data_IF_259048535680
#
_entry.id   IF_259048535680
#
_cell.length_a   1.000
_cell.length_b   1.000
_cell.length_c   1.000
_cell.angle_alpha   90.00
_cell.angle_beta   90.00
_cell.angle_gamma   90.00
#
_symmetry.space_group_name_H-M   'P 1'
#
loop_
_entity.id
_entity.type
_entity.pdbx_description
1 polymer ?
#
# COMPACT_ATOMS: atom_id res chain seq x y z
N UNK A 1 -6.66 -20.23 -20.54
CA UNK A 1 -5.86 -19.80 -20.19
C UNK A 1 -6.20 -19.09 -19.83
N UNK A 2 -6.15 -19.08 -19.92
CA UNK A 2 -5.96 -18.77 -19.52
C UNK A 2 -5.69 -18.17 -18.67
N UNK A 3 -6.24 -18.48 -18.68
CA UNK A 3 -5.56 -17.52 -18.05
C UNK A 3 -4.82 -17.21 -17.95
N UNK A 4 -5.11 -17.46 -17.41
CA UNK A 4 -4.21 -17.48 -17.50
C UNK A 4 -3.96 -17.29 -17.66
N UNK A 5 -4.18 -17.32 -17.04
CA UNK A 5 -3.16 -16.76 -17.19
C UNK A 5 -3.29 -16.58 -17.25
N UNK A 6 -3.70 -17.05 -17.24
CA UNK A 6 -2.51 -16.15 -17.01
C UNK A 6 -1.82 -16.41 -17.21
N UNK A 7 -2.07 -16.42 -17.84
CA UNK A 7 -0.82 -16.44 -16.96
C UNK A 7 -0.60 -15.79 -17.24
N UNK A 8 0.11 -15.98 -16.43
CA UNK A 8 0.23 -16.32 -16.77
C UNK A 8 1.06 -15.48 -16.75
N UNK A 9 1.44 -16.11 -16.81
CA UNK A 9 2.37 -15.58 -16.79
C UNK A 9 3.37 -15.73 -17.06
N UNK A 10 3.40 -15.91 -17.38
CA UNK A 10 4.07 -16.11 -16.97
C UNK A 10 5.22 -15.83 -17.46
N UNK A 11 5.71 -15.61 -17.03
CA UNK A 11 6.54 -15.85 -16.69
C UNK A 11 6.97 -15.15 -16.85
N UNK A 12 6.79 -15.21 -17.88
CA UNK A 12 7.98 -14.91 -17.09
C UNK A 12 8.12 -14.70 -15.52
N UNK A 13 8.64 -14.81 -14.51
CA UNK A 13 8.85 -15.53 -13.96
C UNK A 13 8.91 -14.07 -12.51
N UNK A 14 9.07 -12.80 -13.40
CA UNK A 14 9.30 -11.89 -12.28
C UNK A 14 8.31 -11.36 -12.28
N UNK A 15 6.64 -11.63 -12.99
CA UNK A 15 5.80 -10.61 -12.44
C UNK A 15 5.09 -11.67 -11.29
N UNK A 16 5.75 -12.66 -10.92
CA UNK A 16 5.20 -13.66 -9.67
C UNK A 16 5.67 -13.13 -8.55
N UNK A 17 6.16 -11.94 -8.71
CA UNK A 17 6.51 -11.27 -7.08
C UNK A 17 6.04 -10.02 -6.65
N UNK A 18 4.69 -9.72 -7.49
CA UNK A 18 3.56 -9.11 -6.85
C UNK A 18 2.31 -9.55 -6.23
N UNK A 19 2.25 -8.66 -4.93
CA UNK A 19 1.70 -8.67 -3.44
C UNK A 19 0.61 -8.30 -3.68
N UNK A 20 -0.53 -8.84 -3.45
CA UNK A 20 -1.99 -8.84 -3.45
C UNK A 20 -2.53 -7.29 -2.72
N UNK A 21 -3.27 -6.79 -2.55
CA UNK A 21 -3.56 -5.63 -1.95
C UNK A 21 -5.14 -5.22 -1.38
N UNK A 22 -4.94 -4.76 -0.32
CA UNK A 22 -6.58 -5.14 0.97
C UNK A 22 -6.17 -3.96 1.57
N UNK A 23 -7.57 -3.30 2.04
CA UNK A 23 -7.47 -2.00 2.49
C UNK A 23 -8.56 -2.57 3.92
N UNK A 24 -7.77 -1.88 5.04
CA UNK A 24 -8.21 -1.74 6.24
C UNK A 24 -9.79 -1.00 6.12
N UNK A 25 -10.93 -1.13 6.69
CA UNK A 25 -12.05 -0.48 6.71
C UNK A 25 -12.47 0.65 6.82
N UNK A 26 -11.47 1.25 7.93
CA UNK A 26 -11.08 2.80 8.45
C UNK A 26 -10.08 3.39 7.13
N UNK A 27 -9.08 3.26 6.95
CA UNK A 27 -8.79 3.44 5.73
C UNK A 27 -9.26 3.82 4.55
N UNK A 28 -10.62 2.68 4.02
CA UNK A 28 -11.17 2.74 3.01
C UNK A 28 -12.09 4.01 2.80
N UNK A 29 -12.48 4.53 4.19
CA UNK A 29 -13.14 5.86 4.06
C UNK A 29 -12.56 6.82 4.30
N UNK A 30 -11.08 6.92 4.64
CA UNK A 30 -10.36 7.77 4.03
C UNK A 30 -10.20 8.07 2.83
N UNK A 31 -9.80 6.78 2.13
CA UNK A 31 -9.31 6.70 0.83
C UNK A 31 -10.86 7.40 -0.15
N UNK A 32 -11.70 7.06 0.31
CA UNK A 32 -12.88 7.74 -0.70
C UNK A 32 -13.48 9.43 -0.27
N UNK A 33 -12.62 9.41 0.75
CA UNK A 33 -12.59 11.38 1.08
C UNK A 33 -11.49 11.69 -0.53
N UNK A 34 -10.52 11.24 -0.54
CA UNK A 34 -9.77 11.35 -1.49
C UNK A 34 -9.84 12.35 -2.81
N UNK A 35 -9.37 13.18 -3.21
CA UNK A 35 -9.37 14.19 -4.75
C UNK A 35 -8.78 12.52 -5.39
N UNK A 36 -9.72 12.74 -6.66
CA UNK A 36 -9.46 11.42 -7.95
C UNK A 36 -8.08 11.87 -8.38
N UNK A 37 -7.35 13.43 -8.31
CA UNK A 37 -5.77 13.22 -8.72
C UNK A 37 -5.05 12.77 -8.02
N UNK A 38 -5.41 12.41 -6.48
CA UNK A 38 -4.36 11.69 -5.15
C UNK A 38 -4.68 10.51 -5.38
N UNK A 39 -6.17 9.65 -5.79
CA UNK A 39 -6.51 8.51 -5.90
C UNK A 39 -5.37 7.73 -6.76
N UNK A 40 -4.74 8.51 -7.53
CA UNK A 40 -4.74 7.75 -8.69
C UNK A 40 -2.87 8.33 -8.56
N UNK A 41 -2.59 9.13 -8.33
CA UNK A 41 -0.80 8.95 -8.00
C UNK A 41 -0.42 7.83 -6.68
N UNK A 42 -1.37 7.48 -5.43
CA UNK A 42 -1.33 6.17 -4.90
C UNK A 42 -1.51 5.11 -5.61
N UNK A 43 -2.46 5.18 -6.53
CA UNK A 43 -2.69 4.05 -7.35
C UNK A 43 -1.41 3.45 -7.82
N UNK A 44 -0.83 4.26 -8.79
CA UNK A 44 0.59 4.34 -9.56
C UNK A 44 1.58 3.90 -8.72
N UNK A 45 1.67 4.64 -7.63
CA UNK A 45 2.81 3.79 -6.96
C UNK A 45 2.47 2.68 -6.12
N UNK A 46 1.33 2.45 -5.56
CA UNK A 46 1.34 1.01 -5.28
C UNK A 46 1.49 0.06 -6.63
N UNK A 47 0.91 0.18 -7.66
CA UNK A 47 1.03 -0.65 -8.77
C UNK A 47 2.29 -0.33 -9.64
N UNK A 48 3.01 0.32 -9.47
CA UNK A 48 4.61 0.50 -10.06
C UNK A 48 5.44 0.04 -9.28
N UNK A 49 5.53 0.15 -8.01
CA UNK A 49 6.34 0.33 -6.98
C UNK A 49 6.35 -0.81 -5.80
N UNK A 50 5.17 -0.72 -4.72
CA UNK A 50 4.95 -1.36 -3.36
C UNK A 50 4.45 -2.19 -3.71
N UNK A 51 3.64 -2.89 -4.90
CA UNK A 51 2.81 -4.02 -4.80
C UNK A 51 3.83 -5.14 -5.51
N UNK A 52 5.11 -4.57 -6.18
CA UNK A 52 6.05 -5.11 -6.38
C UNK A 52 7.50 -5.70 -5.32
N UNK A 53 7.90 -4.34 -4.65
CA UNK A 53 8.70 -4.72 -3.78
C UNK A 53 8.16 -3.67 -2.80
N UNK A 54 7.38 -3.89 -2.11
CA UNK A 54 6.99 -2.96 -0.61
C UNK A 54 7.37 -2.65 0.44
N UNK A 55 8.95 -3.12 0.48
CA UNK A 55 9.97 -3.55 1.75
C UNK A 55 10.95 -1.94 1.32
N UNK A 56 10.69 -1.03 1.97
CA UNK A 56 11.31 0.17 1.26
C UNK A 56 11.99 0.65 2.55
N UNK A 57 12.99 0.49 3.02
CA UNK A 57 13.75 0.87 4.10
C UNK A 57 13.61 2.51 4.48
N UNK A 58 13.95 3.51 3.55
CA UNK A 58 13.85 4.66 3.96
C UNK A 58 12.43 5.57 4.30
N UNK A 59 11.32 3.79 3.87
CA UNK A 59 9.95 4.41 4.50
C UNK A 59 9.60 3.80 5.34
N UNK A 60 10.25 2.53 6.23
CA UNK A 60 9.79 2.09 6.97
C UNK A 60 9.53 3.07 8.17
N UNK A 61 8.36 2.92 8.61
CA UNK A 61 7.38 3.51 10.06
C UNK A 61 8.26 3.26 11.50
N UNK A 62 8.76 4.02 11.97
CA UNK A 62 9.60 3.49 13.59
C UNK A 62 8.31 3.42 14.65
N UNK A 63 8.73 1.93 15.41
CA UNK A 63 7.95 0.73 16.37
C UNK A 63 6.87 0.18 15.55
N UNK A 64 6.89 0.01 14.59
CA UNK A 64 5.26 -0.39 13.96
C UNK A 64 5.66 -1.69 12.70
N UNK A 65 5.89 -2.57 13.60
CA UNK A 65 6.40 -3.81 12.64
C UNK A 65 6.10 -3.55 11.00
N UNK A 66 6.38 -3.85 10.17
CA UNK A 66 6.09 -4.24 8.71
C UNK A 66 5.35 -3.10 8.21
N UNK A 67 5.56 -2.02 8.42
CA UNK A 67 4.65 -1.07 8.29
C UNK A 67 5.48 -0.06 7.91
N UNK A 68 4.98 0.41 6.15
CA UNK A 68 5.61 1.18 5.43
C UNK A 68 5.07 2.74 5.07
N UNK A 69 5.16 3.47 4.66
CA UNK A 69 4.56 4.57 4.26
C UNK A 69 4.58 5.05 3.04
N UNK A 70 4.03 5.86 1.93
CA UNK A 70 3.73 6.33 0.67
C UNK A 70 3.97 8.13 1.17
N UNK A 71 4.40 8.84 0.40
CA UNK A 71 4.45 10.55 0.82
C UNK A 71 4.34 10.92 -0.51
N UNK A 72 3.01 11.97 -0.34
CA UNK A 72 2.66 12.73 -1.07
C UNK A 72 2.82 14.25 -1.27
N UNK A 73 3.59 14.62 -1.74
CA UNK A 73 4.11 16.26 -0.69
C UNK A 73 3.12 17.57 -1.14
N UNK A 74 2.90 17.25 -2.34
CA UNK A 74 1.83 18.41 -3.26
C UNK A 74 0.59 17.82 -3.74
N UNK A 75 -0.56 17.86 -2.74
CA UNK A 75 -0.99 18.25 -1.69
C UNK A 75 -0.63 16.80 -0.72
N UNK A 76 -0.40 17.37 0.55
CA UNK A 76 0.27 16.47 1.46
C UNK A 76 -0.40 15.50 1.92
N UNK A 77 -0.02 14.19 1.75
CA UNK A 77 -0.74 12.83 2.37
C UNK A 77 0.29 12.04 2.34
N UNK A 78 -0.07 10.99 3.58
CA UNK A 78 0.69 10.04 3.66
C UNK A 78 -0.64 9.30 3.37
N UNK A 79 0.26 7.66 2.89
CA UNK A 79 -0.46 6.14 3.48
C UNK A 79 0.51 5.86 3.82
N UNK A 80 0.00 4.66 5.00
CA UNK A 80 0.66 3.75 5.54
C UNK A 80 0.32 2.71 5.48
N UNK A 81 0.95 1.27 5.11
CA UNK A 81 0.52 0.20 4.95
C UNK A 81 1.38 -1.07 5.09
N UNK A 82 1.08 -2.23 5.71
CA UNK A 82 0.86 -2.87 6.21
C UNK A 82 1.44 -4.49 5.15
N UNK A 83 2.72 -5.52 5.52
CA UNK A 83 3.63 -6.20 4.10
C UNK A 83 3.01 -7.16 5.30
N UNK A 84 2.68 -8.06 4.77
CA UNK A 84 2.47 -9.65 5.29
C UNK A 84 2.88 -10.93 4.30
N UNK A 85 4.33 -10.76 4.79
CA UNK A 85 4.85 -12.11 3.43
C UNK A 85 4.35 -13.01 3.05
N UNK A 86 4.20 -13.91 3.79
CA UNK A 86 3.42 -15.09 4.03
C UNK A 86 2.01 -15.60 3.23
N UNK A 87 0.89 -14.14 3.44
CA UNK A 87 -0.27 -14.08 2.52
C UNK A 87 0.47 -13.35 1.15
N UNK A 88 1.48 -12.43 0.61
CA UNK A 88 1.81 -11.91 0.00
C UNK A 88 0.99 -10.79 -0.79
N UNK A 89 0.77 -9.88 0.63
CA UNK A 89 -0.54 -8.93 0.91
C UNK A 89 -0.27 -7.81 1.72
N UNK A 90 -0.49 -6.60 0.62
CA UNK A 90 0.16 -5.10 1.14
C UNK A 90 -1.36 -4.94 1.74
N UNK A 91 -1.94 -4.15 2.65
CA UNK A 91 -2.80 -3.59 3.31
C UNK A 91 -2.78 -2.63 3.87
N UNK A 92 -3.69 -1.59 3.08
CA UNK A 92 -3.49 0.22 3.38
C UNK A 92 -4.24 0.23 5.15
N UNK A 93 -3.33 0.68 5.96
CA UNK A 93 -3.73 0.74 7.01
C UNK A 93 -4.57 2.04 7.41
N UNK A 94 -4.17 3.52 6.72
CA UNK A 94 -4.39 4.97 6.97
C UNK A 94 -4.29 5.50 6.00
N UNK A 95 -4.87 6.62 5.48
CA UNK A 95 -4.44 7.76 4.61
C UNK A 95 -4.57 9.02 5.29
N UNK A 96 -4.23 9.67 5.30
CA UNK A 96 -3.80 11.12 6.10
C UNK A 96 -3.78 12.04 5.97
N UNK A 97 -3.65 13.24 6.34
CA UNK A 97 -2.32 14.37 5.95
C UNK A 97 -1.56 13.93 6.85
N UNK A 98 0.09 14.35 6.91
CA UNK A 98 1.47 14.20 7.09
C UNK A 98 1.23 13.57 8.47
N UNK A 99 1.40 14.35 9.38
CA UNK A 99 1.48 13.83 10.94
C UNK A 99 0.14 12.87 11.57
N UNK A 100 -0.91 13.03 11.11
CA UNK A 100 -2.15 12.18 11.57
C UNK A 100 -2.13 10.85 11.67
N UNK A 101 -1.19 10.43 10.42
CA UNK A 101 -1.50 8.99 10.16
C UNK A 101 -0.54 7.84 11.07
N UNK A 102 0.35 8.71 12.01
CA UNK A 102 0.89 7.56 13.42
C UNK A 102 -0.83 7.92 14.26
N UNK A 103 -1.45 8.72 14.56
CA UNK A 103 -2.20 8.60 15.54
C UNK A 103 -3.68 8.02 15.29
N UNK A 104 -3.63 7.79 13.75
CA UNK A 104 -4.73 6.47 12.99
C UNK A 104 -4.42 5.81 13.49
N UNK A 105 -3.05 5.18 13.13
CA UNK A 105 -2.36 3.25 13.19
C UNK A 105 -2.53 2.91 14.69
N UNK A 106 -2.13 3.96 15.14
CA UNK A 106 -2.22 3.76 17.23
C UNK A 106 -3.68 2.70 17.45
N UNK A 107 -4.43 2.88 16.52
CA UNK A 107 -5.56 2.36 16.94
C UNK A 107 -6.06 0.95 15.79
N UNK A 108 -4.97 0.79 15.28
CA UNK A 108 -5.42 0.03 13.85
C UNK A 108 -4.90 -1.73 13.70
N UNK A 109 -3.83 -1.23 14.55
CA UNK A 109 -3.02 -2.50 14.59
C UNK A 109 -3.56 -3.74 15.71
N UNK A 110 -3.90 -4.66 15.38
CA UNK A 110 -4.79 -5.38 16.31
C UNK A 110 -4.15 -6.25 17.20
#
# INVERSE_FOLDING_TARGET
>A
MKSSERASQKLSGLQLAAYGLAIHPDAEREWGKLDEAVKRRFKQKLQKERLIQPRIAKDALHGLPDTYKIKITTPQYRLAYHVDDKARLVTILAVSTRDDVYALLAGRFG
#
